data_IF_070882933360
#
_entry.id   IF_070882933360
#
_cell.length_a   1.000
_cell.length_b   1.000
_cell.length_c   1.000
_cell.angle_alpha   90.00
_cell.angle_beta   90.00
_cell.angle_gamma   90.00
#
_symmetry.space_group_name_H-M   'P 1'
#
loop_
_entity.id
_entity.type
_entity.pdbx_description
1 polymer ?
#
# COMPACT_ATOMS: atom_id res chain seq x y z
N UNK A 1 -16.88 17.10 2.73
CA UNK A 1 -15.71 16.08 3.24
C UNK A 1 -15.90 15.14 2.86
N UNK A 2 -14.02 14.64 2.98
CA UNK A 2 -13.12 13.77 2.14
C UNK A 2 -13.28 12.67 3.32
N UNK A 3 -14.80 11.28 2.37
CA UNK A 3 -15.04 10.11 3.04
C UNK A 3 -13.25 9.70 4.05
N UNK A 4 -13.42 8.45 4.96
CA UNK A 4 -12.26 7.91 5.77
C UNK A 4 -11.38 6.99 5.07
N UNK A 5 -12.23 6.81 3.72
CA UNK A 5 -11.90 5.79 2.38
C UNK A 5 -10.65 6.73 1.67
N UNK A 6 -11.29 7.99 1.50
CA UNK A 6 -10.43 8.63 0.68
C UNK A 6 -9.21 9.06 1.33
N UNK A 7 -9.38 9.54 2.52
CA UNK A 7 -8.22 9.91 3.87
C UNK A 7 -7.24 9.26 3.74
N UNK A 8 -7.66 7.88 3.93
CA UNK A 8 -6.99 6.63 3.61
C UNK A 8 -5.74 6.11 2.35
N UNK A 9 -6.55 5.95 0.87
CA UNK A 9 -6.06 6.85 -0.04
C UNK A 9 -5.00 7.95 -0.39
N UNK A 10 -5.25 9.10 0.29
CA UNK A 10 -4.66 9.95 -0.15
C UNK A 10 -3.23 9.92 0.52
N UNK A 11 -3.35 9.16 1.86
CA UNK A 11 -2.23 8.88 2.58
C UNK A 11 -1.26 7.64 2.59
N UNK A 12 -1.95 7.21 2.41
CA UNK A 12 -0.87 5.91 0.83
C UNK A 12 -0.31 6.29 -0.54
N UNK A 13 -1.32 7.23 -1.26
CA UNK A 13 -0.31 8.15 -2.22
C UNK A 13 0.75 8.84 -1.34
N UNK A 14 0.09 9.81 -0.91
CA UNK A 14 1.36 10.38 -0.59
C UNK A 14 2.71 10.21 -0.11
N UNK A 15 2.87 9.56 1.59
CA UNK A 15 3.84 8.20 1.27
C UNK A 15 4.76 7.23 0.13
N UNK A 16 3.64 6.99 -0.22
CA UNK A 16 4.41 6.39 -1.68
C UNK A 16 4.97 6.81 -2.27
N UNK A 17 4.48 8.53 -2.77
CA UNK A 17 5.06 9.32 -3.79
C UNK A 17 6.16 9.82 -3.37
N UNK A 18 5.92 10.16 -2.24
CA UNK A 18 7.37 10.40 -1.52
C UNK A 18 8.57 9.14 -1.13
N UNK A 19 8.05 8.20 -1.41
CA UNK A 19 9.47 6.99 -1.40
C UNK A 19 10.00 6.75 -2.90
N UNK A 20 8.83 6.81 -3.54
CA UNK A 20 8.89 7.40 -5.24
C UNK A 20 10.18 7.95 -5.96
N UNK A 21 9.81 8.95 -5.38
CA UNK A 21 10.39 10.58 -5.64
C UNK A 21 11.92 9.73 -4.78
N UNK A 22 12.05 9.90 -3.39
CA UNK A 22 13.40 9.39 -3.27
C UNK A 22 14.19 8.47 -4.02
N UNK A 23 13.81 7.21 -4.18
CA UNK A 23 14.02 6.27 -5.06
C UNK A 23 14.65 6.47 -6.71
N UNK A 24 13.79 7.62 -7.35
CA UNK A 24 14.54 8.51 -8.24
C UNK A 24 15.53 9.30 -8.47
N UNK A 25 15.17 10.08 -7.16
CA UNK A 25 15.92 11.55 -7.12
C UNK A 25 17.72 10.39 -6.82
N UNK A 26 17.23 9.38 -6.30
CA UNK A 26 18.92 8.35 -5.87
C UNK A 26 19.49 7.88 -7.19
N UNK A 27 18.35 7.34 -7.89
CA UNK A 27 18.91 6.58 -8.99
C UNK A 27 19.58 7.20 -10.08
N UNK A 28 18.89 9.06 -10.58
CA UNK A 28 19.63 9.81 -11.37
C UNK A 28 21.07 10.29 -11.00
N UNK A 29 21.61 9.77 -9.57
CA UNK A 29 23.13 10.41 -9.19
C UNK A 29 24.11 8.60 -9.12
N UNK A 30 23.64 7.81 -9.73
CA UNK A 30 24.44 7.17 -9.51
C UNK A 30 24.92 6.42 -10.77
N UNK A 31 26.66 6.25 -10.64
CA UNK A 31 27.23 5.47 -11.93
C UNK A 31 26.24 3.87 -12.02
N UNK A 32 26.92 3.26 -12.95
CA UNK A 32 26.26 2.29 -13.70
C UNK A 32 26.87 0.92 -13.05
N UNK A 33 27.65 1.23 -12.20
CA UNK A 33 28.72 0.15 -11.34
C UNK A 33 27.76 0.55 -9.92
N UNK A 34 27.16 1.11 -9.39
CA UNK A 34 26.33 1.47 -8.00
C UNK A 34 24.93 1.24 -8.47
N UNK A 35 24.18 1.21 -10.06
CA UNK A 35 22.93 1.20 -10.48
C UNK A 35 22.71 -0.34 -10.23
N UNK A 36 24.07 -1.60 -11.05
CA UNK A 36 23.95 -2.33 -10.66
C UNK A 36 23.38 -3.25 -9.09
N UNK A 37 24.05 -2.62 -7.75
CA UNK A 37 24.63 -2.71 -6.48
C UNK A 37 23.15 -1.78 -6.05
N UNK A 38 21.75 -1.42 -6.96
CA UNK A 38 20.56 -0.71 -6.20
C UNK A 38 19.82 -1.56 -6.65
N UNK A 39 19.82 -2.88 -7.16
CA UNK A 39 18.64 -3.57 -7.43
C UNK A 39 17.43 -4.11 -6.69
N UNK A 40 18.15 -4.30 -5.08
CA UNK A 40 16.71 -4.35 -4.11
C UNK A 40 16.20 -3.29 -4.22
N UNK A 41 16.52 -1.86 -4.46
CA UNK A 41 15.75 -0.72 -4.20
C UNK A 41 14.88 -0.64 -5.25
N UNK A 42 15.14 -0.73 -6.65
CA UNK A 42 14.20 -0.52 -7.82
C UNK A 42 12.87 -1.81 -7.35
N UNK A 43 13.86 -3.35 -7.14
CA UNK A 43 12.30 -3.80 -6.71
C UNK A 43 11.30 -3.39 -5.68
N UNK A 44 11.91 -2.89 -4.91
CA UNK A 44 10.87 -1.68 -3.45
C UNK A 44 10.01 -1.06 -4.22
N UNK A 45 10.85 0.24 -5.09
CA UNK A 45 10.14 1.06 -5.90
C UNK A 45 9.39 0.18 -6.89
N UNK A 46 9.68 -0.25 -7.76
CA UNK A 46 8.83 -1.20 -8.86
C UNK A 46 7.41 -1.72 -7.32
N UNK A 47 7.41 -2.28 -6.81
CA UNK A 47 6.39 -2.69 -5.91
C UNK A 47 5.41 -1.78 -5.21
N UNK A 48 6.36 -0.50 -4.81
CA UNK A 48 5.43 0.46 -4.47
C UNK A 48 4.61 0.75 -5.61
N UNK A 49 5.37 1.80 -6.52
CA UNK A 49 4.42 1.84 -8.03
C UNK A 49 3.29 0.96 -8.24
N UNK A 50 3.58 -0.07 -8.17
CA UNK A 50 2.41 -1.33 -8.85
C UNK A 50 1.75 -1.20 -8.01
N UNK A 51 1.65 -1.15 -6.29
CA UNK A 51 0.49 -0.94 -5.61
C UNK A 51 -0.17 0.31 -5.33
N UNK A 52 0.20 1.57 -5.95
CA UNK A 52 -0.30 2.88 -5.68
C UNK A 52 -0.99 2.92 -7.55
N UNK A 53 -0.39 2.24 -7.95
CA UNK A 53 -1.52 2.11 -9.66
C UNK A 53 -2.48 1.38 -9.32
N UNK A 54 -2.84 0.47 -8.37
CA UNK A 54 -4.90 0.48 -8.13
C UNK A 54 -5.49 1.42 -7.35
N UNK A 55 -4.74 2.56 -7.07
CA UNK A 55 -5.58 3.54 -5.98
C UNK A 55 -6.78 4.54 -6.67
N UNK A 56 -6.07 4.62 -8.26
CA UNK A 56 -6.92 5.52 -8.69
C UNK A 56 -8.32 5.75 -9.34
N UNK A 57 -8.49 4.30 -9.57
CA UNK A 57 -9.31 3.56 -9.90
C UNK A 57 -10.49 3.70 -8.40
N UNK A 58 -10.28 3.75 -7.85
CA UNK A 58 -11.28 4.08 -6.12
C UNK A 58 -11.13 4.82 -5.08
N UNK A 59 -10.75 5.99 -5.52
CA UNK A 59 -10.32 7.35 -5.12
C UNK A 59 -11.46 8.09 -4.88
N UNK A 60 -11.76 8.18 -6.49
CA UNK A 60 -12.74 9.24 -6.04
C UNK A 60 -14.23 8.96 -5.70
N UNK A 61 -14.26 7.62 -5.59
CA UNK A 61 -15.46 7.33 -4.65
C UNK A 61 -15.66 7.42 -4.00
N UNK A 62 -16.41 7.91 -2.68
CA UNK A 62 -16.66 8.48 -1.07
C UNK A 62 -16.64 6.58 -0.63
N UNK A 63 -18.19 6.17 -1.44
CA UNK A 63 -18.51 4.56 -0.72
C UNK A 63 -17.56 3.68 -1.35
N UNK A 64 -17.56 2.47 -0.89
CA UNK A 64 -16.15 1.30 -1.15
C UNK A 64 -17.47 0.83 -2.40
N UNK A 65 -16.15 0.45 -3.50
CA UNK A 65 -16.92 -0.09 -4.40
C UNK A 65 -15.77 -1.41 -5.24
N UNK A 66 -16.41 -2.00 -6.44
CA UNK A 66 -15.69 -3.28 -6.49
C UNK A 66 -14.26 -3.45 -7.16
N UNK A 67 -13.56 -2.27 -7.51
CA UNK A 67 -12.60 -1.95 -7.69
C UNK A 67 -11.88 -1.39 -5.95
N UNK A 68 -12.48 -1.27 -4.96
CA UNK A 68 -11.60 -1.27 -3.68
C UNK A 68 -11.46 -2.89 -3.47
N UNK A 69 -12.47 -4.09 -3.65
CA UNK A 69 -12.64 -5.46 -3.45
C UNK A 69 -11.51 -6.05 -3.74
N UNK A 70 -11.50 -5.64 -5.50
CA UNK A 70 -10.00 -6.20 -6.63
C UNK A 70 -8.92 -5.60 -5.57
N UNK A 71 -8.60 -4.41 -5.59
CA UNK A 71 -7.64 -3.71 -4.78
C UNK A 71 -7.27 -4.65 -3.26
N UNK A 72 -8.36 -4.55 -2.73
CA UNK A 72 -7.83 -5.68 -1.33
C UNK A 72 -6.99 -7.27 -1.70
N UNK A 73 -8.40 -7.58 -2.34
CA UNK A 73 -8.06 -9.46 -2.73
C UNK A 73 -6.38 -9.54 -3.69
N UNK A 74 -6.46 -8.62 -4.44
CA UNK A 74 -5.21 -8.64 -5.38
C UNK A 74 -3.92 -7.97 -4.63
N UNK A 75 -4.05 -6.60 -4.68
CA UNK A 75 -2.76 -5.74 -4.75
C UNK A 75 -2.36 -5.82 -3.19
N UNK A 76 -3.56 -6.23 -1.91
CA UNK A 76 -2.78 -6.18 -0.69
C UNK A 76 -1.96 -7.12 0.00
N UNK A 77 -2.30 -8.53 -0.63
CA UNK A 77 -1.27 -9.67 -0.58
C UNK A 77 -0.33 -9.58 -1.42
N UNK A 78 -0.56 -8.94 -2.19
CA UNK A 78 1.22 -9.17 -3.12
C UNK A 78 2.30 -8.18 -2.52
N UNK A 79 1.37 -6.96 -2.36
CA UNK A 79 2.64 -6.02 -1.75
C UNK A 79 2.81 -6.49 -0.41
N UNK A 80 2.12 -6.91 0.59
CA UNK A 80 2.35 -7.48 1.66
C UNK A 80 3.57 -8.57 1.47
N UNK A 81 3.19 -9.63 0.88
CA UNK A 81 3.97 -10.74 0.39
C UNK A 81 6.16 -10.28 -0.34
N UNK A 82 5.51 -9.39 -0.94
CA UNK A 82 7.04 -8.75 -1.60
C UNK A 82 7.89 -7.59 -0.25
N UNK A 83 7.03 -7.25 0.52
CA UNK A 83 7.13 -5.59 1.25
C UNK A 83 7.29 -6.56 2.70
N UNK A 84 6.89 -7.39 3.14
CA UNK A 84 6.87 -7.88 4.44
C UNK A 84 7.52 -7.34 5.42
N UNK A 85 9.31 -7.42 4.91
CA UNK A 85 10.24 -6.67 5.99
C UNK A 85 10.71 -5.48 6.34
N UNK A 86 9.97 -4.87 5.36
CA UNK A 86 10.09 -3.16 4.91
C UNK A 86 8.93 -2.50 5.11
N UNK A 87 7.78 -3.28 4.92
CA UNK A 87 6.41 -2.70 5.17
C UNK A 87 6.10 -2.22 7.16
N UNK A 88 6.32 -0.79 7.10
CA UNK A 88 6.02 0.41 7.87
C UNK A 88 4.58 0.08 8.76
N UNK A 89 4.93 -0.30 9.91
CA UNK A 89 3.75 -0.45 10.74
C UNK A 89 2.38 0.58 10.48
N UNK A 90 2.72 2.13 10.48
CA UNK A 90 1.77 3.16 10.07
C UNK A 90 1.40 2.47 8.94
N UNK A 91 1.67 2.27 7.71
CA UNK A 91 1.50 1.68 6.57
C UNK A 91 0.77 0.40 6.42
N UNK A 92 1.03 -0.44 7.41
CA UNK A 92 -0.02 -1.81 7.56
C UNK A 92 -0.96 -1.18 8.35
N UNK A 93 -1.09 -0.50 9.72
CA UNK A 93 -2.18 0.53 9.95
C UNK A 93 -3.39 0.89 9.08
N UNK A 94 -2.71 1.86 8.30
CA UNK A 94 -3.87 2.15 7.28
C UNK A 94 -4.35 0.95 6.12
N UNK A 95 -3.86 0.13 5.86
CA UNK A 95 -4.08 -0.82 4.88
C UNK A 95 -4.70 -1.70 5.90
N UNK A 96 -5.05 -1.89 7.24
CA UNK A 96 -5.90 -2.83 7.71
C UNK A 96 -7.02 -2.11 8.46
N UNK A 97 -7.02 -0.76 8.39
CA UNK A 97 -8.30 0.24 8.37
C UNK A 97 -8.80 -0.08 7.33
N UNK A 98 -8.32 0.19 6.22
CA UNK A 98 -9.04 0.05 4.81
C UNK A 98 -9.74 -1.29 4.78
N UNK A 99 -9.42 -2.82 4.76
CA UNK A 99 -9.94 -3.73 5.21
C UNK A 99 -10.97 -3.57 6.28
N UNK A 100 -10.74 -2.91 6.96
CA UNK A 100 -11.60 -3.25 8.25
C UNK A 100 -13.38 -2.13 8.21
N UNK A 101 -12.70 -1.40 6.96
CA UNK A 101 -13.54 -0.51 6.62
C UNK A 101 -14.74 -1.06 5.72
N UNK A 102 -14.81 -2.13 5.11
CA UNK A 102 -15.64 -2.76 4.22
C UNK A 102 -17.23 -2.75 4.35
N UNK A 103 -17.75 -2.24 3.80
CA UNK A 103 -19.57 -2.58 4.09
C UNK A 103 -19.68 -4.17 4.19
N UNK A 104 -20.06 -4.55 5.24
CA UNK A 104 -21.22 -5.62 5.30
C UNK A 104 -21.44 -6.41 4.12
N UNK A 105 -22.25 -5.64 3.13
CA UNK A 105 -22.75 -5.96 1.80
C UNK A 105 -21.86 -6.17 0.92
N UNK A 106 -20.45 -5.73 0.91
CA UNK A 106 -19.41 -6.33 0.12
C UNK A 106 -18.14 -7.25 0.53
N UNK A 107 -18.23 -7.76 2.43
CA UNK A 107 -17.40 -8.58 2.98
C UNK A 107 -17.49 -9.65 1.93
N UNK A 108 -18.48 -10.72 1.96
CA UNK A 108 -19.01 -11.52 0.82
C UNK A 108 -17.91 -11.74 -0.35
N UNK A 109 -17.57 -10.75 -0.45
CA UNK A 109 -16.66 -11.11 -1.89
C UNK A 109 -15.23 -10.62 -1.86
N UNK A 110 -14.56 -10.41 -0.63
CA UNK A 110 -13.18 -10.28 0.22
C UNK A 110 -12.73 -11.91 0.60
N UNK A 111 -11.83 -12.40 -0.75
CA UNK A 111 -11.68 -13.60 -0.74
C UNK A 111 -9.76 -13.95 0.01
N UNK A 112 -9.33 -12.83 0.53
CA UNK A 112 -8.23 -12.44 1.18
C UNK A 112 -8.23 -12.38 2.30
N UNK A 113 -7.61 -12.71 3.57
CA UNK A 113 -7.67 -11.75 5.03
C UNK A 113 -6.46 -11.38 5.63
N UNK A 114 -6.01 -10.54 6.26
CA UNK A 114 -5.19 -10.51 7.12
C UNK A 114 -4.76 -11.44 8.05
N UNK A 115 -3.04 -11.66 7.79
CA UNK A 115 -2.82 -13.25 8.85
C UNK A 115 -2.73 -12.19 10.28
N UNK A 116 -2.61 -13.29 10.89
CA UNK A 116 -1.63 -12.88 12.49
C UNK A 116 -0.93 -11.69 12.57
N UNK A 117 -0.06 -11.70 11.79
CA UNK A 117 1.59 -11.33 11.62
C UNK A 117 1.66 -10.06 11.19
N UNK A 118 0.67 -10.00 10.37
CA UNK A 118 0.25 -8.63 9.42
C UNK A 118 -0.46 -7.48 10.67
N UNK A 119 -1.67 -8.39 11.42
CA UNK A 119 -2.14 -7.51 12.17
C UNK A 119 -1.29 -7.15 13.52
N UNK A 120 -0.37 -8.12 13.84
CA UNK A 120 0.72 -7.19 14.98
C UNK A 120 1.49 -6.48 14.27
N UNK A 121 1.84 -6.34 13.24
CA UNK A 121 2.82 -5.08 12.31
C UNK A 121 2.02 -4.08 12.05
N UNK A 122 1.05 -3.96 12.04
CA UNK A 122 -0.42 -2.61 12.31
C UNK A 122 -0.17 -2.32 13.27
N UNK A 123 -0.04 -2.92 14.10
CA UNK A 123 -0.89 -2.30 15.72
C UNK A 123 0.58 -1.73 16.33
N UNK A 124 2.01 -2.21 15.50
CA UNK A 124 2.74 -1.18 15.94
C UNK A 124 2.97 0.21 15.68
N UNK A 125 2.07 0.52 14.60
CA UNK A 125 1.62 1.75 13.59
C UNK A 125 0.82 2.86 14.20
N UNK A 126 0.25 2.19 15.74
CA UNK A 126 -1.04 2.53 16.06
C UNK A 126 -0.65 3.42 17.59
N UNK A 127 0.31 3.20 17.53
CA UNK A 127 1.11 3.28 19.05
C UNK A 127 2.20 4.81 19.00
N UNK A 128 2.36 5.50 18.04
CA UNK A 128 2.94 6.59 17.35
C UNK A 128 2.18 7.51 17.12
#
# INVERSE_FOLDING_TARGET
MASRKQEIYCALLYDGLIHLRFLCGRGARLSAEEALNFQGWFEVGWEEANFLHHVHNSILDAEYVENDISFINFAFPCHISRMCHQLGGAKAALMLEFYEGVPEALQSQLTWHPSKEFRALAAQGRGE
#
